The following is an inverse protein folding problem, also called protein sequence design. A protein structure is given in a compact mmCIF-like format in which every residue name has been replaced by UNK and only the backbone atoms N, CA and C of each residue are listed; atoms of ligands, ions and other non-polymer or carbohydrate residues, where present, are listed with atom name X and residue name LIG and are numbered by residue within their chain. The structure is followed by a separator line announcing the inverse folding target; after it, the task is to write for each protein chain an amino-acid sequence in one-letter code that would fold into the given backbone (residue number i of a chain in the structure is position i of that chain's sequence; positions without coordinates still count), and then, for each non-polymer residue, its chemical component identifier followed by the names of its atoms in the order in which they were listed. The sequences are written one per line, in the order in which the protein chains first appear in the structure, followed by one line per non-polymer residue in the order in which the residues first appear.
data_IF_637897545192
#
_entry.id   IF_637897545192
#
_cell.length_a   1.000
_cell.length_b   1.000
_cell.length_c   1.000
_cell.angle_alpha   90.00
_cell.angle_beta   90.00
_cell.angle_gamma   90.00
#
_symmetry.space_group_name_H-M   'P 1'
#
loop_
_entity.id
_entity.type
_entity.pdbx_description
1 polymer ?
#
# COMPACT_ATOMS: atom_id res chain seq x y z
N UNK A 1 -6.77 2.31 -5.10
CA UNK A 1 -6.16 1.25 -5.91
C UNK A 1 -5.62 0.36 -5.02
N UNK A 2 -5.09 -0.87 -5.57
CA UNK A 2 -4.93 -2.06 -4.76
C UNK A 2 -3.47 -2.29 -5.79
N UNK A 3 -3.06 -3.32 -5.01
CA UNK A 3 -1.29 -3.83 -5.53
C UNK A 3 -0.24 -2.99 -5.66
N UNK A 4 -0.45 -2.03 -4.99
CA UNK A 4 0.84 -1.08 -5.42
C UNK A 4 1.60 -0.65 -3.87
N UNK A 5 1.24 -1.18 -3.50
CA UNK A 5 2.21 -1.31 -1.71
C UNK A 5 4.15 -2.11 -2.54
N UNK A 6 5.10 -2.11 -0.69
CA UNK A 6 6.11 -2.53 -0.91
C UNK A 6 5.64 -3.36 -2.18
N UNK A 7 5.56 -4.72 -1.63
CA UNK A 7 5.33 -6.42 -1.83
C UNK A 7 4.77 -6.10 -3.20
N UNK A 8 3.64 -4.98 -3.44
CA UNK A 8 2.51 -5.72 -4.49
C UNK A 8 3.34 -5.12 -5.40
N UNK A 9 3.90 -3.65 -5.58
CA UNK A 9 4.30 -3.44 -7.11
C UNK A 9 5.17 -4.30 -8.14
N UNK A 10 6.47 -4.30 -7.36
CA UNK A 10 7.12 -3.74 -5.82
C UNK A 10 7.44 -2.81 -5.71
N UNK A 11 8.23 -2.47 -4.99
CA UNK A 11 9.35 -1.08 -4.52
C UNK A 11 8.08 0.30 -4.25
N UNK A 12 7.50 0.21 -3.72
CA UNK A 12 6.54 1.77 -3.03
C UNK A 12 6.61 2.24 -4.09
N UNK A 13 6.12 2.54 -5.65
CA UNK A 13 6.00 3.47 -6.09
C UNK A 13 4.76 4.98 -5.74
N UNK A 14 5.44 6.03 -6.87
CA UNK A 14 4.35 7.23 -6.76
C UNK A 14 3.42 7.05 -7.76
N UNK A 15 2.33 6.17 -7.33
CA UNK A 15 0.99 5.83 -8.39
C UNK A 15 -0.12 6.68 -7.93
N UNK A 16 -0.18 6.80 -6.73
CA UNK A 16 -1.21 7.35 -5.65
C UNK A 16 -2.06 8.19 -6.41
N UNK A 17 -1.50 9.28 -7.12
CA UNK A 17 -2.38 10.68 -6.87
C UNK A 17 -3.02 10.00 -8.80
N UNK A 18 -3.78 8.47 -8.73
CA UNK A 18 -4.90 8.69 -9.54
C UNK A 18 -5.21 9.40 -10.55
N UNK A 19 -5.33 9.67 -11.94
CA UNK A 19 -5.76 10.80 -13.10
C UNK A 19 -7.40 10.80 -12.74
N UNK A 20 -8.20 11.71 -12.35
CA UNK A 20 -9.43 12.37 -12.38
C UNK A 20 -9.94 11.50 -13.90
N UNK A 21 -11.43 11.00 -13.69
CA UNK A 21 -12.11 10.60 -14.97
C UNK A 21 -11.97 12.11 -15.86
N UNK A 22 -12.45 11.77 -16.69
CA UNK A 22 -12.13 13.17 -17.83
C UNK A 22 -13.57 13.65 -17.66
N UNK A 23 -14.65 12.97 -18.47
CA UNK A 23 -16.12 13.48 -17.71
C UNK A 23 -16.27 14.67 -16.16
N UNK A 24 -15.79 13.99 -14.91
CA UNK A 24 -15.38 14.78 -13.98
C UNK A 24 -14.68 16.22 -13.99
N UNK A 25 -13.80 16.60 -14.78
CA UNK A 25 -13.16 17.33 -15.09
C UNK A 25 -13.72 18.49 -16.11
N UNK A 26 -14.32 17.53 -17.14
CA UNK A 26 -15.03 18.52 -18.27
C UNK A 26 -16.54 19.35 -17.49
N UNK A 27 -16.73 18.60 -15.81
CA UNK A 27 -18.33 19.48 -15.40
C UNK A 27 -17.39 20.10 -14.26
N UNK A 28 -15.71 20.51 -14.35
CA UNK A 28 -15.64 21.39 -13.16
C UNK A 28 -15.24 20.50 -12.05
N UNK A 29 -15.11 19.59 -12.08
CA UNK A 29 -15.42 18.74 -10.79
C UNK A 29 -13.23 18.45 -10.71
N UNK A 30 -12.70 19.48 -9.66
CA UNK A 30 -10.91 19.43 -10.14
C UNK A 30 -10.12 18.16 -9.04
N UNK A 31 -11.21 18.05 -7.77
CA UNK A 31 -10.65 16.71 -7.08
C UNK A 31 -11.16 15.69 -6.14
N UNK A 32 -11.28 14.41 -6.51
CA UNK A 32 -12.03 13.71 -6.06
C UNK A 32 -10.79 12.72 -4.83
N UNK A 33 -11.60 12.00 -3.53
CA UNK A 33 -11.19 11.27 -2.54
C UNK A 33 -10.23 10.16 -3.54
N UNK A 34 -9.12 10.14 -3.19
CA UNK A 34 -8.69 8.66 -3.70
C UNK A 34 -8.00 7.90 -2.86
N UNK A 35 -7.91 6.54 -2.53
CA UNK A 35 -6.96 6.04 -1.43
C UNK A 35 -6.07 4.93 -2.07
N UNK A 36 -5.16 4.56 -1.72
CA UNK A 36 -4.32 3.18 -2.61
C UNK A 36 -3.12 3.33 -1.16
N UNK A 37 -2.75 1.53 -1.19
CA UNK A 37 -1.62 1.15 -0.63
C UNK A 37 0.31 2.03 -1.16
N UNK A 38 -0.06 2.92 -2.07
CA UNK A 38 1.13 3.37 -2.80
C UNK A 38 1.49 4.56 -2.60
N UNK A 39 2.45 5.24 -3.19
CA UNK A 39 2.85 6.37 -2.73
C UNK A 39 2.50 7.53 -3.56
N UNK A 40 2.50 8.51 -3.47
CA UNK A 40 3.06 10.00 -4.14
C UNK A 40 4.17 10.95 -4.32
N UNK A 41 4.42 11.39 -5.24
CA UNK A 41 5.06 12.58 -5.52
C UNK A 41 5.54 13.92 -4.48
N UNK A 42 5.59 14.37 -3.81
CA UNK A 42 5.67 15.32 -2.89
C UNK A 42 5.40 16.90 -3.22
N UNK A 43 5.26 16.40 -5.04
CA UNK A 43 4.91 17.83 -5.87
C UNK A 43 3.30 17.74 -6.03
N UNK A 44 2.40 16.88 -5.67
CA UNK A 44 1.48 16.61 -6.56
C UNK A 44 0.30 16.94 -4.81
N UNK A 45 -0.91 16.99 -5.76
CA UNK A 45 -1.97 17.45 -5.18
C UNK A 45 -3.48 16.90 -4.95
N UNK A 46 -4.15 17.23 -3.94
CA UNK A 46 -6.00 16.81 -4.11
C UNK A 46 -5.88 15.79 -2.16
N UNK A 47 -6.73 15.41 -2.71
CA UNK A 47 -7.28 14.79 -1.27
C UNK A 47 -6.91 13.31 -1.62
N UNK A 48 -5.92 13.12 -1.08
CA UNK A 48 -5.57 11.65 -1.79
C UNK A 48 -4.76 10.53 0.06
N UNK A 49 -5.60 9.88 0.73
CA UNK A 49 -5.06 8.65 0.96
C UNK A 49 -3.90 7.85 0.47
N UNK A 50 -3.06 8.12 1.18
CA UNK A 50 -1.88 7.15 0.81
C UNK A 50 -1.42 6.19 1.73
N UNK A 51 -0.42 4.80 1.39
CA UNK A 51 0.43 4.39 2.28
C UNK A 51 -0.46 3.62 3.33
N UNK A 52 -1.66 2.73 2.96
CA UNK A 52 -2.55 2.32 3.57
C UNK A 52 -1.81 0.56 3.55
N UNK A 53 -1.90 0.78 5.08
CA UNK A 53 -1.46 -0.44 5.46
C UNK A 53 -2.51 -1.24 6.67
N UNK A 54 -1.97 -2.37 6.88
CA UNK A 54 -1.47 -3.74 5.74
C UNK A 54 -1.74 -3.47 4.17
N UNK A 55 -0.84 -3.32 3.33
CA UNK A 55 -1.13 -3.75 1.70
C UNK A 55 -2.08 -4.23 1.28
N UNK A 56 -2.66 -4.11 0.26
CA UNK A 56 -3.38 -5.58 -0.44
C UNK A 56 -3.09 -6.31 -0.79
N UNK A 57 -1.85 -6.93 -1.62
CA UNK A 57 -0.96 -7.92 -2.13
C UNK A 57 -0.91 -8.69 -0.14
N UNK A 58 -0.64 -8.46 0.60
CA UNK A 58 -0.63 -8.85 1.62
C UNK A 58 -1.95 -9.28 2.52
N UNK A 59 -2.91 -9.35 1.85
CA UNK A 59 -4.21 -9.01 2.86
C UNK A 59 -4.58 -8.02 3.79
N UNK A 60 -4.30 -7.23 3.44
CA UNK A 60 -4.99 -6.21 4.41
C UNK A 60 -6.39 -5.58 4.14
N UNK A 61 -6.83 -4.91 4.67
CA UNK A 61 -8.40 -4.63 4.56
C UNK A 61 -9.10 -4.05 3.08
N UNK A 62 -8.03 -3.05 2.74
CA UNK A 62 -7.70 -2.71 1.08
C UNK A 62 -8.20 -3.69 -0.27
N UNK A 63 -7.58 -5.10 0.06
CA UNK A 63 -7.82 -5.97 -0.32
C UNK A 63 -8.90 -6.35 -0.60
N UNK A 64 -10.21 -6.24 0.07
CA UNK A 64 -11.37 -7.04 0.22
C UNK A 64 -12.38 -5.68 -0.53
N UNK A 65 -12.13 -4.46 -0.70
CA UNK A 65 -12.91 -3.65 -1.27
C UNK A 65 -12.95 -3.90 -2.71
N UNK A 66 -14.71 -4.06 -3.01
CA UNK A 66 -15.63 -4.06 -4.06
C UNK A 66 -15.83 -3.15 -4.42
N UNK A 67 -16.69 -2.93 -6.13
CA UNK A 67 -17.18 -1.79 -6.20
C UNK A 67 -18.56 -1.68 -5.82
N UNK A 68 -18.88 -0.37 -5.54
CA UNK A 68 -20.00 0.13 -4.80
C UNK A 68 -20.11 -0.46 -3.43
N UNK A 69 -19.35 -0.26 -3.24
CA UNK A 69 -18.88 -0.46 -1.38
C UNK A 69 -18.62 0.96 -0.89
N UNK A 70 -19.95 1.43 0.28
CA UNK A 70 -19.17 2.81 0.85
C UNK A 70 -17.47 2.92 1.66
N UNK A 71 -17.46 4.03 1.24
CA UNK A 71 -16.35 4.70 1.99
C UNK A 71 -16.40 5.78 2.86
N UNK A 72 -16.07 5.57 4.12
CA UNK A 72 -16.08 6.89 5.16
C UNK A 72 -14.43 7.56 5.33
N UNK A 73 -14.44 8.51 4.77
CA UNK A 73 -13.22 9.27 5.25
C UNK A 73 -13.74 10.75 6.32
N UNK A 74 -12.89 10.69 7.41
CA UNK A 74 -12.80 11.69 8.46
C UNK A 74 -11.99 11.87 9.12
N UNK A 75 -11.65 12.93 8.26
CA UNK A 75 -9.78 13.56 8.74
C UNK A 75 -9.74 14.22 9.99
N UNK A 76 -10.87 15.03 10.31
CA UNK A 76 -10.73 15.32 11.87
C UNK A 76 -10.66 13.80 13.03
N UNK A 77 -11.25 13.31 12.72
CA UNK A 77 -11.08 12.18 14.12
C UNK A 77 -10.44 11.12 13.07
N UNK A 78 -9.86 10.89 12.16
CA UNK A 78 -9.01 10.49 11.54
C UNK A 78 -9.15 8.79 11.73
N UNK A 79 -10.43 9.04 11.03
CA UNK A 79 -10.67 7.99 10.60
C UNK A 79 -11.02 7.70 9.25
N UNK A 80 -10.80 6.29 8.37
CA UNK A 80 -11.46 5.67 7.63
C UNK A 80 -12.14 4.30 7.60
N UNK A 81 -13.42 4.68 7.39
CA UNK A 81 -14.02 2.70 7.40
C UNK A 81 -14.49 2.32 6.32
N UNK A 82 -14.44 1.03 5.98
CA UNK A 82 -15.46 0.52 4.98
C UNK A 82 -16.54 -0.16 5.65
N UNK A 83 -17.53 0.70 5.14
CA UNK A 83 -18.66 0.30 5.64
C UNK A 83 -19.10 -0.81 5.47
N UNK A 84 -18.54 -2.11 5.36
CA UNK A 84 -19.07 -3.40 5.36
C UNK A 84 -19.26 -3.91 6.53
N UNK A 85 -20.47 -4.96 6.49
CA UNK A 85 -20.01 -5.83 8.09
C UNK A 85 -19.25 -7.04 7.65
N UNK A 86 -18.51 -6.90 9.37
CA UNK A 86 -17.88 -8.04 9.92
C UNK A 86 -18.15 -9.34 9.30
N UNK A 87 -19.35 -10.06 9.10
CA UNK A 87 -19.41 -11.17 8.18
C UNK A 87 -19.34 -11.14 6.83
N UNK A 88 -19.52 -10.00 5.82
CA UNK A 88 -19.03 -9.81 4.96
C UNK A 88 -17.43 -10.03 4.17
N UNK A 89 -17.06 -8.60 5.84
CA UNK A 89 -15.51 -9.02 5.44
C UNK A 89 -14.61 -10.17 5.50
N UNK A 90 -15.13 -11.24 6.57
CA UNK A 90 -14.94 -12.65 7.01
C UNK A 90 -14.91 -13.65 5.57
N UNK A 91 -16.05 -13.33 5.35
CA UNK A 91 -16.67 -14.29 3.65
C UNK A 91 -15.43 -13.69 2.64
N UNK A 92 -15.45 -12.61 2.34
CA UNK A 92 -14.43 -12.05 1.45
C UNK A 92 -12.89 -12.34 1.65
N UNK A 93 -12.61 -12.45 3.12
CA UNK A 93 -10.73 -12.87 3.39
C UNK A 93 -11.12 -14.13 3.35
N UNK A 94 -12.01 -14.90 3.79
CA UNK A 94 -11.60 -16.25 3.63
C UNK A 94 -11.97 -16.78 2.16
N UNK A 95 -12.61 -15.92 0.95
CA UNK A 95 -12.11 -16.17 -0.48
C UNK A 95 -11.16 -16.09 -0.94
N UNK A 96 -10.47 -15.35 -0.16
CA UNK A 96 -8.99 -14.16 -0.72
C UNK A 96 -8.10 -15.11 -0.97
N UNK A 97 -6.93 -15.38 -2.02
CA UNK A 97 -6.12 -16.05 -2.50
C UNK A 97 -4.70 -14.64 -2.73
N UNK A 98 -3.57 -15.07 -2.05
CA UNK A 98 -2.32 -14.41 -2.44
C UNK A 98 -2.22 -13.65 -3.46
N UNK A 99 -1.82 -12.72 -4.08
CA UNK A 99 -1.01 -12.65 -5.33
C UNK A 99 0.15 -13.66 -5.50
N UNK A 100 0.30 -14.36 -6.84
CA UNK A 100 1.82 -14.65 -6.66
C UNK A 100 2.98 -13.66 -6.71
N UNK A 101 4.13 -13.74 -5.82
CA UNK A 101 5.14 -13.22 -6.08
C UNK A 101 5.49 -12.68 -7.80
N UNK A 102 5.74 -11.34 -7.56
CA UNK A 102 6.19 -10.93 -9.43
C UNK A 102 7.40 -11.43 -9.22
N UNK A 103 8.78 -11.71 -8.49
CA UNK A 103 9.75 -12.09 -8.78
C UNK A 103 10.36 -13.03 -7.54
N UNK A 104 11.00 -14.81 -8.29
CA UNK A 104 11.37 -15.41 -8.09
C UNK A 104 12.70 -15.41 -7.62
N UNK A 105 13.49 -14.67 -8.14
CA UNK A 105 14.63 -14.55 -7.77
C UNK A 105 15.20 -13.39 -8.01
N UNK A 106 16.52 -13.01 -7.19
CA UNK A 106 17.26 -11.78 -7.49
C UNK A 106 16.72 -10.57 -6.10
N UNK A 107 17.84 -9.62 -6.35
CA UNK A 107 17.49 -8.47 -5.74
C UNK A 107 15.74 -8.76 -5.39
N UNK A 108 14.88 -8.51 -6.58
CA UNK A 108 13.50 -8.10 -6.13
C UNK A 108 12.53 -9.00 -5.46
N UNK A 109 12.96 -10.67 -5.48
CA UNK A 109 13.21 -11.58 -4.17
C UNK A 109 13.29 -11.33 -2.89
N UNK A 110 14.41 -10.80 -2.84
CA UNK A 110 14.93 -10.25 -1.62
C UNK A 110 14.17 -9.32 -0.76
N UNK A 111 13.72 -8.21 -1.78
CA UNK A 111 13.37 -6.98 -1.16
C UNK A 111 11.62 -7.85 -0.90
N UNK A 112 10.97 -8.31 -1.62
CA UNK A 112 9.54 -8.92 -1.48
C UNK A 112 9.33 -9.95 -0.24
N UNK A 113 10.37 -10.69 -0.26
CA UNK A 113 10.58 -11.43 1.18
C UNK A 113 10.94 -10.60 2.42
N UNK A 114 11.48 -9.74 2.40
CA UNK A 114 12.16 -9.14 3.76
C UNK A 114 11.55 -8.07 3.63
N UNK A 115 10.97 -7.32 3.44
CA UNK A 115 10.43 -6.18 3.24
C UNK A 115 9.38 -5.37 4.04
N UNK A 116 9.25 -4.48 4.82
CA UNK A 116 8.05 -4.28 5.77
C UNK A 116 7.07 -3.42 5.46
N UNK A 117 5.96 -3.36 6.27
CA UNK A 117 4.82 -2.59 5.82
C UNK A 117 5.38 -1.03 5.72
N UNK A 118 4.41 -0.61 4.99
CA UNK A 118 4.87 1.06 5.22
C UNK A 118 4.68 2.14 6.10
N UNK A 119 3.65 1.63 7.76
CA UNK A 119 3.42 1.86 8.55
C UNK A 119 4.63 1.57 9.75
N UNK A 120 5.98 0.87 8.83
CA UNK A 120 7.23 0.43 9.54
C UNK A 120 8.38 1.39 8.62
N UNK A 121 7.81 2.10 7.93
CA UNK A 121 9.14 2.71 6.95
C UNK A 121 9.31 1.47 6.05
N UNK A 122 8.46 0.86 5.63
CA UNK A 122 9.09 -0.17 3.88
C UNK A 122 10.87 -0.23 4.37
N UNK A 123 11.30 -0.96 5.50
CA UNK A 123 13.12 -1.39 5.77
C UNK A 123 12.74 -2.63 5.17
N UNK A 124 13.60 -3.36 5.06
CA UNK A 124 14.12 -4.31 5.09
C UNK A 124 14.26 -5.34 6.94
N UNK A 125 13.32 -6.18 7.24
CA UNK A 125 13.31 -7.07 8.49
C UNK A 125 14.95 -6.68 8.83
N UNK A 126 15.74 -7.28 8.27
CA UNK A 126 16.84 -7.97 8.98
C UNK A 126 17.96 -6.73 9.09
N UNK A 127 17.80 -5.43 8.37
CA UNK A 127 18.58 -4.22 8.86
C UNK A 127 18.02 -3.81 9.63
N UNK A 128 16.62 -3.49 10.96
CA UNK A 128 15.95 -2.65 11.41
C UNK A 128 17.42 -2.89 12.52
N UNK A 129 17.25 -1.13 13.09
CA UNK A 129 18.80 -1.23 13.93
C UNK A 129 19.93 -1.14 13.48
N UNK A 130 20.87 -1.45 13.87
CA UNK A 130 22.31 -1.16 13.43
C UNK A 130 23.36 -1.82 13.97
N UNK A 131 24.38 -2.26 12.86
CA UNK A 131 25.31 -3.36 12.43
C UNK A 131 26.52 -3.43 13.47
N UNK A 132 26.61 -2.08 14.44
CA UNK A 132 27.93 -1.54 14.99
C UNK A 132 29.34 -1.43 13.88
N UNK A 133 30.29 -1.10 14.20
CA UNK A 133 31.33 -0.65 13.95
C UNK A 133 32.61 -1.95 13.95
N UNK A 134 31.87 -3.62 13.67
CA UNK A 134 32.84 -4.74 14.40
C UNK A 134 33.91 -4.68 13.13
N UNK A 135 35.53 -5.18 13.63
CA UNK A 135 36.71 -4.97 12.58
C UNK A 135 36.44 -6.06 12.14
N UNK A 136 36.72 -6.74 11.18
CA UNK A 136 36.63 -7.99 10.44
C UNK A 136 37.93 -8.36 10.51
N UNK A 137 38.00 -9.96 10.87
CA UNK A 137 39.64 -10.79 10.77
C UNK A 137 40.14 -9.91 9.15
N UNK A 138 41.52 -10.05 9.71
CA UNK A 138 42.82 -9.28 8.63
C UNK A 138 42.67 -10.28 7.63
N UNK A 139 42.81 -9.56 5.96
CA UNK A 139 42.92 -10.12 4.85
C UNK A 139 43.55 -11.06 4.45
N UNK A 140 44.69 -11.26 5.42
CA UNK A 140 46.19 -12.04 4.89
C UNK A 140 46.77 -12.13 6.68
#
# INVERSE_FOLDING_TARGET
MRNSGPKGYPGFPEVGNLPMPKKMLEQGVTDMVRISDARMSGTAYGTVVLHVSPESTVGGPLAFVQNGDEIELDVPNRKLNLLVSEDELAKRKAAWVAPVPKATRGWSKIYIDHVQQSHLGADLDFLVGGSGDYVPRHSH
#
